data_IF_538167351144
#
_entry.id   IF_538167351144
#
_cell.length_a   1.000
_cell.length_b   1.000
_cell.length_c   1.000
_cell.angle_alpha   90.00
_cell.angle_beta   90.00
_cell.angle_gamma   90.00
#
_symmetry.space_group_name_H-M   'P 1'
#
loop_
_entity.id
_entity.type
_entity.pdbx_description
1 polymer ?
#
# COMPACT_ATOMS: atom_id res chain seq x y z
N UNK A 1 14.36 5.36 -23.93
CA UNK A 1 13.20 6.13 -24.18
C UNK A 1 12.36 6.11 -23.35
N UNK A 2 12.95 6.32 -22.19
CA UNK A 2 11.81 6.57 -20.82
C UNK A 2 12.31 8.03 -20.63
N UNK A 3 12.73 9.16 -20.89
CA UNK A 3 12.98 10.45 -20.82
C UNK A 3 12.01 11.01 -21.10
N UNK A 4 11.17 10.98 -22.52
CA UNK A 4 10.21 11.64 -22.99
C UNK A 4 8.78 11.39 -22.26
N UNK A 5 8.71 10.22 -21.57
CA UNK A 5 6.98 9.94 -20.99
C UNK A 5 7.31 10.71 -19.73
N UNK A 6 8.29 10.48 -18.62
CA UNK A 6 8.86 11.49 -17.50
C UNK A 6 8.45 12.75 -17.92
N UNK A 7 9.60 13.79 -18.48
CA UNK A 7 8.77 14.59 -19.18
C UNK A 7 7.44 15.16 -19.30
N UNK A 8 6.93 14.22 -20.57
CA UNK A 8 5.26 14.45 -20.62
C UNK A 8 4.54 14.25 -19.36
N UNK A 9 4.91 13.55 -18.17
CA UNK A 9 4.22 13.30 -16.91
C UNK A 9 4.36 14.42 -15.96
N UNK A 10 5.34 15.01 -15.83
CA UNK A 10 5.88 16.32 -15.19
C UNK A 10 4.82 17.41 -15.74
N UNK A 11 5.64 17.61 -16.81
CA UNK A 11 4.80 18.46 -17.57
C UNK A 11 2.91 18.62 -17.88
N UNK A 12 2.78 17.36 -17.46
CA UNK A 12 1.05 17.18 -16.96
C UNK A 12 1.01 17.37 -15.83
N UNK A 13 1.53 16.83 -14.69
CA UNK A 13 1.46 17.51 -13.40
C UNK A 13 1.44 18.99 -12.94
N UNK A 14 2.51 19.86 -13.90
CA UNK A 14 2.62 20.90 -13.69
C UNK A 14 1.67 22.06 -14.65
N UNK A 15 0.80 21.58 -15.34
CA UNK A 15 0.13 22.06 -16.32
C UNK A 15 -1.58 21.94 -15.34
N UNK A 16 -1.51 20.87 -14.62
CA UNK A 16 -2.54 20.80 -14.19
C UNK A 16 -2.46 21.58 -12.71
N UNK A 17 -1.59 21.88 -12.08
CA UNK A 17 -1.21 22.52 -10.75
C UNK A 17 -1.31 24.27 -11.13
N UNK A 18 -0.58 24.79 -12.62
CA UNK A 18 -0.97 25.88 -12.77
C UNK A 18 -1.95 26.41 -13.26
N UNK A 19 -3.05 25.48 -14.44
CA UNK A 19 -3.92 26.00 -15.03
C UNK A 19 -5.38 26.11 -14.57
N UNK A 20 -5.65 25.77 -13.38
CA UNK A 20 -6.65 25.44 -12.58
C UNK A 20 -8.26 25.04 -13.93
N UNK A 21 -7.79 24.62 -14.48
CA UNK A 21 -8.86 23.83 -15.01
C UNK A 21 -10.01 23.17 -14.37
N UNK A 22 -10.75 24.22 -13.99
CA UNK A 22 -12.22 23.93 -13.84
C UNK A 22 -12.81 22.46 -13.63
N UNK A 23 -12.90 21.70 -12.51
CA UNK A 23 -14.04 20.72 -13.11
C UNK A 23 -13.11 19.90 -12.08
N UNK A 24 -11.48 18.83 -11.88
CA UNK A 24 -11.21 18.04 -11.06
C UNK A 24 -10.17 18.22 -10.16
N UNK A 25 -10.73 18.22 -8.79
CA UNK A 25 -9.97 18.65 -7.40
C UNK A 25 -8.74 17.94 -7.46
N UNK A 26 -7.69 18.23 -7.43
CA UNK A 26 -6.25 17.27 -7.14
C UNK A 26 -6.48 16.83 -5.78
N UNK A 27 -6.24 15.52 -5.41
CA UNK A 27 -6.55 14.89 -3.89
C UNK A 27 -4.72 15.03 -3.68
N UNK A 28 -3.88 15.34 -4.39
CA UNK A 28 -2.63 15.39 -3.87
C UNK A 28 -1.90 16.93 -3.66
N UNK A 29 -0.77 17.57 -3.28
CA UNK A 29 0.16 18.45 -3.08
C UNK A 29 0.86 18.46 -4.13
N UNK A 30 1.81 17.46 -4.45
CA UNK A 30 3.09 17.13 -5.09
C UNK A 30 2.98 15.91 -5.50
N UNK A 31 3.53 15.60 -6.70
CA UNK A 31 4.21 14.57 -7.48
C UNK A 31 5.00 13.85 -7.49
N UNK A 32 5.90 13.08 -7.75
CA UNK A 32 7.31 12.64 -8.09
C UNK A 32 7.41 11.51 -8.59
N UNK A 33 8.67 10.85 -9.11
CA UNK A 33 8.75 9.59 -9.75
C UNK A 33 9.25 8.75 -9.11
N UNK A 34 8.18 7.19 -8.83
CA UNK A 34 8.81 6.08 -7.68
C UNK A 34 10.61 5.60 -8.69
N UNK A 35 11.49 5.25 -7.60
CA UNK A 35 12.33 4.57 -8.52
C UNK A 35 11.96 3.73 -9.52
N UNK A 36 10.90 3.02 -9.68
CA UNK A 36 10.25 2.41 -10.32
C UNK A 36 9.72 2.91 -11.90
N UNK A 37 10.20 4.04 -11.85
CA UNK A 37 9.49 5.00 -13.26
C UNK A 37 8.38 5.16 -13.56
N UNK A 38 7.37 4.81 -12.34
CA UNK A 38 6.29 5.20 -12.06
C UNK A 38 5.70 6.28 -11.79
N UNK A 39 4.69 7.08 -11.84
CA UNK A 39 4.08 8.90 -11.00
C UNK A 39 3.69 8.27 -9.74
N UNK A 40 4.13 8.86 -8.63
CA UNK A 40 3.45 9.01 -7.64
C UNK A 40 3.08 10.17 -7.33
N UNK A 41 1.80 10.59 -6.63
CA UNK A 41 1.04 11.17 -5.93
C UNK A 41 1.18 11.79 -4.34
N UNK A 42 1.55 12.57 -3.80
CA UNK A 42 1.97 12.61 -2.29
C UNK A 42 0.69 13.86 -1.86
N UNK A 43 0.58 13.84 -0.23
CA UNK A 43 -0.41 14.51 0.19
C UNK A 43 0.81 14.51 1.67
N UNK A 44 1.03 16.65 1.80
CA UNK A 44 1.33 16.85 2.94
C UNK A 44 0.95 16.54 4.52
N UNK A 45 1.35 16.22 5.24
CA UNK A 45 1.23 16.20 6.73
C UNK A 45 0.98 17.21 7.32
N UNK A 46 0.08 17.95 7.82
CA UNK A 46 0.49 19.70 8.17
C UNK A 46 1.29 19.65 9.77
N UNK A 47 2.24 20.52 9.56
CA UNK A 47 2.83 20.95 10.47
C UNK A 47 4.21 19.50 11.03
N UNK A 48 4.52 19.10 9.44
CA UNK A 48 5.79 18.33 9.64
C UNK A 48 6.42 18.05 8.34
N UNK A 49 7.16 17.57 8.50
CA UNK A 49 8.42 17.21 6.57
C UNK A 49 7.99 15.71 6.17
N UNK A 50 6.71 14.98 6.70
CA UNK A 50 5.82 13.70 6.24
C UNK A 50 5.04 14.06 5.22
N UNK A 51 5.21 12.85 4.49
CA UNK A 51 3.85 12.61 3.20
C UNK A 51 3.74 11.99 3.30
N UNK A 52 2.21 11.23 2.83
CA UNK A 52 1.97 10.10 2.19
C UNK A 52 1.28 10.03 0.95
N UNK A 53 1.50 8.61 0.27
CA UNK A 53 1.28 8.61 -1.16
C UNK A 53 -0.22 8.67 -1.18
N UNK A 54 -0.83 9.22 -1.91
CA UNK A 54 -2.37 8.90 -2.57
C UNK A 54 -2.26 8.81 -3.61
N UNK A 55 -3.60 9.04 -4.14
CA UNK A 55 -4.07 9.24 -5.66
C UNK A 55 -4.11 10.06 -6.26
N UNK A 56 -4.55 10.30 -7.77
CA UNK A 56 -4.54 11.94 -8.58
C UNK A 56 -5.82 12.50 -7.91
N UNK A 57 -6.95 11.47 -8.36
CA UNK A 57 -7.67 12.11 -8.41
C UNK A 57 -8.83 11.89 -7.08
N UNK A 58 -9.94 13.28 -6.88
CA UNK A 58 -10.77 13.12 -5.52
C UNK A 58 -11.70 12.70 -5.39
N UNK A 59 -12.01 12.12 -6.20
CA UNK A 59 -13.68 11.24 -6.69
C UNK A 59 -13.29 9.52 -7.53
N UNK A 60 -13.88 8.76 -6.97
CA UNK A 60 -13.69 7.86 -7.98
C UNK A 60 -14.21 7.93 -9.80
N UNK A 61 -13.52 7.58 -10.43
CA UNK A 61 -11.95 6.66 -10.69
C UNK A 61 -10.86 7.32 -10.21
N UNK A 62 -10.25 7.06 -9.26
CA UNK A 62 -9.07 7.45 -8.53
C UNK A 62 -7.89 7.94 -9.38
N UNK A 63 -8.11 7.18 -10.18
CA UNK A 63 -7.35 7.12 -11.63
C UNK A 63 -7.58 7.46 -12.95
N UNK A 64 -7.79 8.66 -13.49
CA UNK A 64 -8.56 8.62 -14.69
C UNK A 64 -7.79 8.22 -16.00
N UNK A 65 -6.72 7.75 -15.65
CA UNK A 65 -5.88 7.62 -16.91
C UNK A 65 -4.65 6.07 -16.14
N UNK A 66 -3.28 6.67 -15.71
CA UNK A 66 -2.56 6.12 -16.10
C UNK A 66 -2.11 5.19 -14.10
N UNK A 67 -2.96 4.06 -14.23
CA UNK A 67 -2.84 3.37 -12.86
C UNK A 67 -1.21 2.96 -12.58
N UNK A 68 -0.73 2.82 -11.43
CA UNK A 68 0.35 2.00 -11.16
C UNK A 68 0.36 0.44 -11.74
N UNK A 69 1.45 0.08 -12.51
CA UNK A 69 1.65 -1.20 -12.83
C UNK A 69 2.82 -2.01 -12.73
N UNK A 70 3.10 -3.19 -12.73
CA UNK A 70 4.05 -4.20 -12.33
C UNK A 70 4.41 -4.12 -10.56
N UNK A 71 5.70 -3.61 -10.78
CA UNK A 71 6.73 -3.65 -9.48
C UNK A 71 7.04 -2.24 -8.98
N UNK A 72 5.93 -1.71 -7.71
CA UNK A 72 5.92 -0.46 -7.05
C UNK A 72 7.19 -0.56 -5.51
N UNK A 73 7.88 0.11 -5.78
CA UNK A 73 8.47 0.45 -4.79
C UNK A 73 8.62 2.01 -4.50
N UNK A 74 8.39 2.04 -3.00
CA UNK A 74 8.24 3.89 -2.38
C UNK A 74 9.35 4.19 -2.08
N UNK A 75 9.27 5.30 -2.58
CA UNK A 75 10.95 6.26 -1.86
C UNK A 75 10.33 5.84 0.11
N UNK A 76 11.69 5.72 0.50
CA UNK A 76 12.12 6.61 1.84
C UNK A 76 11.25 7.77 2.05
N UNK A 77 12.46 9.00 1.39
CA UNK A 77 11.50 10.04 0.75
C UNK A 77 11.86 10.50 -0.53
N UNK A 78 11.42 11.78 -0.40
CA UNK A 78 10.56 12.86 -2.04
C UNK A 78 11.62 13.96 -1.78
N UNK A 79 11.96 14.63 -2.86
CA UNK A 79 12.40 16.10 -3.01
C UNK A 79 11.05 16.85 -3.82
N UNK A 80 10.80 17.71 -3.14
CA UNK A 80 10.07 18.66 -3.58
C UNK A 80 10.20 20.25 -3.16
N UNK A 81 10.08 21.32 -4.24
CA UNK A 81 10.96 22.48 -4.20
C UNK A 81 12.10 22.90 -3.19
N UNK A 82 13.36 21.96 -3.62
CA UNK A 82 14.12 21.86 -2.41
C UNK A 82 14.41 21.55 -1.10
N UNK A 83 13.16 21.25 -0.62
CA UNK A 83 12.97 20.32 0.47
C UNK A 83 12.51 18.73 0.38
N UNK A 84 13.15 18.25 1.35
CA UNK A 84 13.22 16.66 1.37
C UNK A 84 12.10 16.63 2.54
N UNK A 85 11.19 15.45 1.99
CA UNK A 85 9.82 15.13 2.82
C UNK A 85 10.53 13.45 3.07
N UNK A 86 10.08 12.91 4.01
CA UNK A 86 10.20 12.07 4.60
C UNK A 86 8.09 10.85 4.37
N UNK A 87 8.59 9.94 3.40
CA UNK A 87 7.60 9.14 2.88
C UNK A 87 7.28 8.41 4.42
N UNK A 88 5.45 8.30 5.14
CA UNK A 88 5.32 7.95 6.20
C UNK A 88 4.67 6.73 6.03
N UNK A 89 3.87 7.04 4.73
CA UNK A 89 2.64 5.78 4.93
C UNK A 89 2.16 6.03 3.66
N UNK A 90 1.01 5.10 3.32
CA UNK A 90 0.01 4.80 2.54
C UNK A 90 -1.24 5.15 2.52
N UNK A 91 -2.08 6.48 1.66
CA UNK A 91 -2.91 7.11 2.27
C UNK A 91 -4.43 6.21 1.57
N UNK A 92 -5.76 6.40 2.17
CA UNK A 92 -6.40 5.97 1.84
C UNK A 92 -6.63 5.61 -0.02
N UNK A 93 -7.58 4.94 -0.28
CA UNK A 93 -7.44 4.46 -1.50
C UNK A 93 -6.23 4.96 -2.45
N UNK A 94 -5.26 5.14 -2.49
CA UNK A 94 -4.04 5.52 -2.39
C UNK A 94 -3.70 4.50 -4.00
N UNK A 95 -4.10 3.08 -4.00
CA UNK A 95 -3.98 2.24 -5.18
C UNK A 95 -5.11 1.05 -4.97
N UNK A 96 -6.12 1.58 -4.90
CA UNK A 96 -7.87 1.28 -5.20
C UNK A 96 -7.94 0.67 -6.64
N UNK A 97 -8.31 -0.65 -7.05
CA UNK A 97 -8.08 -1.21 -7.85
C UNK A 97 -7.11 -0.70 -8.80
N UNK A 98 -5.78 -1.06 -8.23
CA UNK A 98 -4.78 -0.84 -9.46
C UNK A 98 -4.63 -2.29 -9.87
N UNK A 99 -5.27 -2.85 -10.77
CA UNK A 99 -5.29 -4.35 -11.09
C UNK A 99 -4.53 -5.04 -11.40
N UNK A 100 -3.21 -4.38 -12.16
CA UNK A 100 -2.18 -4.98 -12.90
C UNK A 100 -0.80 -4.49 -12.09
N UNK A 101 -0.79 -3.94 -10.67
CA UNK A 101 -0.20 -4.03 -9.87
C UNK A 101 0.58 -5.49 -9.17
N UNK A 102 1.95 -5.58 -9.38
CA UNK A 102 2.61 -7.60 -8.86
C UNK A 102 2.91 -7.00 -7.25
N UNK A 103 3.49 -6.02 -7.11
CA UNK A 103 4.06 -5.87 -6.27
C UNK A 103 4.55 -4.53 -5.69
N UNK A 104 4.48 -4.74 -4.35
CA UNK A 104 4.57 -3.53 -3.45
C UNK A 104 5.83 -3.62 -2.32
N UNK A 105 6.66 -2.80 -2.40
CA UNK A 105 7.70 -2.78 -1.00
C UNK A 105 7.90 -1.26 -0.96
N UNK A 106 8.12 -0.90 0.60
CA UNK A 106 8.26 0.51 0.97
C UNK A 106 8.99 0.27 2.79
N UNK A 107 10.26 1.27 3.04
CA UNK A 107 11.07 1.20 4.18
C UNK A 107 10.19 2.60 4.78
N UNK A 108 10.23 2.40 6.16
CA UNK A 108 9.81 3.58 6.61
C UNK A 108 8.40 4.22 6.89
N UNK A 109 7.52 3.02 6.15
CA UNK A 109 6.22 3.02 5.74
C UNK A 109 5.35 2.84 7.42
N UNK A 110 4.97 3.23 8.00
CA UNK A 110 4.27 3.55 9.30
C UNK A 110 2.34 3.02 9.12
N UNK A 111 1.99 3.39 8.33
CA UNK A 111 0.55 3.51 8.01
C UNK A 111 -0.07 2.93 6.39
N UNK A 112 -0.77 1.88 6.46
CA UNK A 112 -1.58 1.46 4.98
C UNK A 112 -2.83 1.83 5.32
N UNK A 113 -3.49 2.76 4.27
CA UNK A 113 -4.49 3.64 5.01
C UNK A 113 -5.93 2.43 4.60
N UNK A 114 -7.27 3.01 4.90
CA UNK A 114 -8.26 2.40 4.16
C UNK A 114 -8.24 2.01 3.01
N UNK A 115 -8.30 0.89 2.36
CA UNK A 115 -8.76 0.13 1.00
C UNK A 115 -7.76 0.77 0.14
N UNK A 116 -6.30 0.68 0.58
CA UNK A 116 -5.57 1.73 -0.43
C UNK A 116 -4.90 0.58 -1.29
N UNK A 117 -5.17 -0.83 -1.38
CA UNK A 117 -4.85 -1.51 -2.14
C UNK A 117 -5.87 -2.50 -2.63
N UNK A 118 -7.10 -2.11 -1.94
CA UNK A 118 -8.49 -2.92 -2.07
C UNK A 118 -8.80 -3.37 -3.43
N UNK A 119 -8.44 -4.24 -3.80
CA UNK A 119 -8.82 -5.01 -5.65
C UNK A 119 -7.45 -4.82 -6.68
N UNK A 120 -6.38 -4.93 -5.99
CA UNK A 120 -4.99 -5.31 -6.91
C UNK A 120 -4.72 -6.57 -7.08
N UNK A 121 -5.76 -6.84 -8.17
CA UNK A 121 -6.21 -8.20 -8.34
C UNK A 121 -5.02 -9.33 -8.67
N UNK A 122 -3.60 -8.48 -9.30
CA UNK A 122 -2.72 -9.13 -9.78
C UNK A 122 -1.22 -8.75 -8.40
N UNK A 123 -2.03 -8.27 -7.49
CA UNK A 123 -0.72 -8.41 -6.54
C UNK A 123 -0.21 -9.29 -5.76
N UNK A 124 0.98 -10.06 -6.15
CA UNK A 124 1.23 -11.20 -6.01
C UNK A 124 2.07 -11.16 -4.62
N UNK A 125 2.78 -10.05 -4.38
CA UNK A 125 4.07 -9.72 -2.65
C UNK A 125 3.39 -8.45 -2.37
N UNK A 126 3.71 -8.56 -1.12
CA UNK A 126 3.90 -6.91 -0.20
C UNK A 126 5.13 -7.23 0.82
N UNK A 127 5.82 -6.13 0.95
CA UNK A 127 7.00 -5.70 1.44
C UNK A 127 7.00 -4.95 2.42
N UNK A 128 7.12 -4.94 3.52
CA UNK A 128 6.82 -3.88 4.75
C UNK A 128 8.61 -4.04 5.80
N UNK A 129 8.88 -2.92 6.26
CA UNK A 129 10.28 -2.94 7.23
C UNK A 129 9.40 -3.40 8.74
N UNK A 130 10.41 -3.15 9.83
CA UNK A 130 9.73 -2.94 11.05
C UNK A 130 8.75 -1.57 11.35
N UNK A 131 9.10 -0.87 10.49
CA UNK A 131 8.04 0.69 10.83
C UNK A 131 7.05 0.69 10.55
N UNK A 132 6.66 -0.71 10.42
CA UNK A 132 4.69 -0.32 9.78
C UNK A 132 4.13 -0.36 11.32
N UNK A 133 2.62 0.37 11.78
CA UNK A 133 2.21 -0.08 13.12
C UNK A 133 0.94 -0.15 12.48
N UNK A 134 0.28 0.29 11.51
CA UNK A 134 -1.41 0.12 11.30
C UNK A 134 -1.66 -0.06 9.85
N UNK A 135 -2.70 -1.26 9.88
CA UNK A 135 -3.15 -1.63 8.62
C UNK A 135 -4.37 -1.41 8.82
N UNK A 136 -5.28 -0.45 7.36
CA UNK A 136 -6.40 -0.01 7.58
C UNK A 136 -7.67 -0.78 7.06
N UNK A 137 -8.43 -0.39 7.62
CA UNK A 137 -9.80 -1.23 6.81
C UNK A 137 -9.94 -1.13 5.73
N UNK A 138 -9.93 -2.89 5.06
CA UNK A 138 -9.88 -3.25 3.67
C UNK A 138 -8.49 -3.34 2.61
N UNK A 139 -7.42 -2.73 4.11
CA UNK A 139 -6.50 -2.10 2.79
C UNK A 139 -5.71 -3.08 2.10
N UNK A 140 -5.86 -4.12 1.97
CA UNK A 140 -5.54 -5.20 1.12
C UNK A 140 -6.85 -6.50 0.63
N UNK A 141 -7.89 -6.07 0.86
CA UNK A 141 -9.03 -6.80 0.20
C UNK A 141 -9.16 -7.14 -1.53
N UNK A 142 -9.24 -8.14 -1.21
CA UNK A 142 -9.87 -8.97 -2.99
C UNK A 142 -8.06 -8.79 -3.57
N UNK A 143 -7.02 -8.47 -2.84
CA UNK A 143 -5.51 -9.04 -3.28
C UNK A 143 -5.65 -10.35 -3.88
N UNK A 144 -6.27 -11.11 -4.66
CA UNK A 144 -6.54 -12.51 -4.92
C UNK A 144 -4.98 -13.04 -5.34
N UNK A 145 -4.64 -12.58 -6.05
CA UNK A 145 -3.32 -13.00 -6.25
C UNK A 145 -1.79 -13.11 -5.45
N UNK A 146 -2.22 -12.59 -3.95
CA UNK A 146 -1.48 -12.65 -2.94
C UNK A 146 -1.19 -13.75 -2.28
N UNK A 147 -0.02 -14.16 -2.35
CA UNK A 147 0.29 -15.64 -1.97
C UNK A 147 1.20 -15.52 -0.24
N UNK A 148 1.98 -14.53 -0.18
CA UNK A 148 2.71 -14.37 1.51
C UNK A 148 2.68 -13.01 1.58
N UNK A 149 1.85 -13.22 3.37
CA UNK A 149 1.87 -12.35 4.34
C UNK A 149 2.71 -12.80 5.28
N UNK A 150 3.55 -11.54 5.78
CA UNK A 150 4.34 -11.25 6.68
C UNK A 150 4.08 -9.90 7.80
N UNK A 151 3.51 -10.07 8.48
CA UNK A 151 3.39 -8.55 9.51
C UNK A 151 4.55 -8.35 10.17
N UNK A 152 5.05 -7.24 9.87
CA UNK A 152 6.29 -7.12 11.66
C UNK A 152 6.15 -7.24 12.88
N UNK A 153 6.38 -7.18 13.76
CA UNK A 153 6.08 -7.38 15.48
C UNK A 153 5.82 -5.62 15.94
N UNK A 154 5.87 -5.07 15.35
CA UNK A 154 5.40 -3.40 15.38
C UNK A 154 3.87 -3.20 14.82
N UNK A 155 3.39 -3.88 14.40
CA UNK A 155 1.79 -3.34 14.01
C UNK A 155 1.32 -3.24 15.42
N UNK A 156 0.23 -2.34 15.47
CA UNK A 156 -0.30 -2.03 16.49
C UNK A 156 -1.94 -2.34 16.55
N UNK A 157 -2.51 -1.99 15.52
CA UNK A 157 -3.99 -2.07 14.55
C UNK A 157 -3.77 -2.27 13.34
N UNK A 158 -4.94 -3.71 13.39
CA UNK A 158 -5.34 -4.52 12.05
C UNK A 158 -6.70 -3.67 11.77
N UNK A 159 -7.15 -2.91 10.48
CA UNK A 159 -8.67 -2.72 10.37
C UNK A 159 -9.38 -4.11 9.85
N UNK A 160 -10.82 -3.62 10.03
CA UNK A 160 -11.95 -4.70 9.33
C UNK A 160 -11.45 -5.14 8.16
N UNK A 161 -11.62 -6.55 7.97
CA UNK A 161 -11.42 -6.67 6.71
C UNK A 161 -10.25 -6.69 5.30
N UNK A 162 -9.00 -6.24 6.56
CA UNK A 162 -7.61 -5.98 5.84
C UNK A 162 -7.65 -6.49 4.75
N UNK A 163 -7.14 -7.94 4.67
CA UNK A 163 -7.04 -9.06 3.79
C UNK A 163 -8.26 -10.02 3.93
N UNK A 164 -9.05 -9.51 3.87
CA UNK A 164 -10.43 -10.12 3.35
C UNK A 164 -10.28 -10.77 1.60
N UNK A 165 -10.62 -11.94 1.41
CA UNK A 165 -11.07 -12.08 -0.24
C UNK A 165 -9.42 -12.48 -0.49
N UNK A 166 -8.20 -12.27 0.03
CA UNK A 166 -7.00 -12.48 -0.22
C UNK A 166 -7.09 -14.02 -0.88
N UNK A 167 -7.41 -14.88 -1.38
CA UNK A 167 -7.68 -16.42 -1.74
C UNK A 167 -6.01 -17.09 -2.88
N UNK A 168 -5.90 -16.38 -2.80
CA UNK A 168 -3.94 -16.72 -3.42
C UNK A 168 -3.37 -16.96 -1.90
N UNK A 169 -4.21 -16.62 -0.72
CA UNK A 169 -2.95 -16.67 0.21
C UNK A 169 -2.20 -17.96 0.43
N UNK A 170 -0.94 -18.58 0.26
CA UNK A 170 -0.33 -20.13 0.81
C UNK A 170 0.35 -20.28 2.07
N UNK A 171 0.82 -18.76 2.37
CA UNK A 171 1.89 -18.39 3.19
C UNK A 171 1.01 -16.89 4.09
N UNK A 172 1.23 -17.09 5.37
CA UNK A 172 0.71 -16.36 6.36
C UNK A 172 1.44 -16.35 7.97
N UNK A 173 2.63 -15.37 8.01
CA UNK A 173 3.54 -15.38 9.28
C UNK A 173 3.04 -13.60 9.95
N UNK A 174 2.43 -14.28 11.55
CA UNK A 174 1.61 -13.14 11.84
C UNK A 174 2.43 -13.16 13.24
N UNK A 175 3.32 -12.11 14.00
CA UNK A 175 3.94 -12.48 15.44
C UNK A 175 2.48 -12.78 16.28
N UNK A 176 2.78 -13.59 17.39
CA UNK A 176 1.12 -13.89 17.89
C UNK A 176 0.94 -12.96 18.51
N UNK A 177 1.29 -11.61 19.06
CA UNK A 177 0.34 -10.52 19.47
C UNK A 177 0.13 -10.02 18.49
N UNK A 178 0.56 -9.55 17.10
CA UNK A 178 -0.42 -8.85 16.29
C UNK A 178 -1.66 -10.33 15.86
N UNK A 179 -1.62 -11.43 15.82
CA UNK A 179 -2.51 -12.22 15.24
C UNK A 179 -3.75 -11.99 16.19
N UNK A 180 -3.68 -11.49 17.53
CA UNK A 180 -4.27 -11.09 18.28
C UNK A 180 -5.65 -9.88 18.03
N UNK A 181 -4.99 -8.81 17.20
CA UNK A 181 -5.42 -7.72 16.47
C UNK A 181 -6.34 -8.34 15.64
N UNK A 182 -6.54 -9.87 14.77
CA UNK A 182 -7.29 -10.36 14.15
C UNK A 182 -8.87 -10.64 14.52
N UNK A 183 -9.62 -10.05 13.58
CA UNK A 183 -10.93 -10.26 13.71
C UNK A 183 -11.37 -11.45 12.94
N UNK A 184 -12.53 -11.96 12.82
CA UNK A 184 -13.21 -12.83 12.04
C UNK A 184 -13.13 -12.47 10.75
N UNK A 185 -13.38 -11.17 10.16
CA UNK A 185 -13.56 -10.69 8.97
C UNK A 185 -11.89 -10.42 8.41
N UNK A 186 -11.45 -10.01 8.96
CA UNK A 186 -9.59 -9.51 8.79
C UNK A 186 -9.44 -10.71 7.67
N UNK A 187 -9.77 -12.26 7.92
CA UNK A 187 -9.01 -12.98 6.94
C UNK A 187 -10.18 -13.80 5.80
N UNK A 188 -11.39 -12.98 6.15
CA UNK A 188 -12.58 -13.57 5.69
C UNK A 188 -12.36 -13.95 3.94
N UNK A 189 -13.05 -15.07 3.71
CA UNK A 189 -13.18 -15.34 1.85
C UNK A 189 -10.96 -16.33 2.07
N UNK A 190 -10.07 -16.20 3.03
CA UNK A 190 -8.71 -16.46 2.08
C UNK A 190 -9.21 -18.16 2.90
N UNK A 191 -8.85 -19.37 2.00
CA UNK A 191 -9.51 -20.22 2.41
C UNK A 191 -8.13 -20.90 3.51
N UNK A 192 -6.98 -20.39 3.24
CA UNK A 192 -6.09 -21.06 4.20
C UNK A 192 -6.26 -20.78 5.39
N UNK A 193 -6.80 -19.82 6.35
CA UNK A 193 -7.38 -19.09 7.20
C UNK A 193 -8.26 -19.70 7.93
N UNK A 194 -9.13 -20.71 7.16
CA UNK A 194 -10.06 -21.24 7.58
C UNK A 194 -9.70 -22.46 8.14
N UNK A 195 -9.01 -23.16 7.75
CA UNK A 195 -8.53 -24.24 8.38
C UNK A 195 -7.29 -24.38 9.62
N UNK A 196 -7.79 -24.16 11.16
CA UNK A 196 -7.07 -23.77 12.21
C UNK A 196 -6.51 -24.99 12.57
N UNK A 197 -6.24 -25.87 11.89
CA UNK A 197 -5.34 -26.68 12.14
C UNK A 197 -3.92 -26.58 11.44
N UNK A 198 -3.86 -26.08 10.28
CA UNK A 198 -3.04 -25.36 9.62
C UNK A 198 -1.87 -24.68 10.28
N UNK A 199 -2.82 -24.17 11.71
CA UNK A 199 -2.07 -23.39 12.27
C UNK A 199 -0.71 -23.62 13.14
N UNK A 200 -0.24 -23.46 13.01
CA UNK A 200 1.78 -23.64 14.09
C UNK A 200 1.98 -22.23 14.32
N UNK A 201 3.03 -22.61 15.75
CA UNK A 201 3.84 -21.53 15.97
C UNK A 201 5.27 -21.95 15.90
N UNK A 202 6.12 -20.88 15.00
CA UNK A 202 7.62 -20.73 15.27
C UNK A 202 8.30 -19.91 15.69
N UNK A 203 9.58 -19.85 16.10
CA UNK A 203 10.28 -18.87 16.88
C UNK A 203 11.36 -18.54 15.48
N UNK A 204 11.58 -17.49 15.32
CA UNK A 204 12.63 -16.74 14.72
C UNK A 204 12.80 -15.80 15.53
N UNK A 205 14.44 -15.27 15.39
CA UNK A 205 15.13 -14.05 16.14
C UNK A 205 14.44 -14.00 17.42
N UNK A 206 13.76 -14.83 18.50
CA UNK A 206 13.21 -14.68 19.25
C UNK A 206 11.98 -14.25 19.41
N UNK A 207 11.55 -13.97 18.46
CA UNK A 207 9.51 -13.44 18.42
C UNK A 207 8.90 -15.15 17.66
N UNK A 208 7.73 -15.21 18.55
CA UNK A 208 7.08 -16.76 18.03
C UNK A 208 6.09 -15.69 17.01
N UNK A 209 5.92 -16.92 16.32
CA UNK A 209 5.13 -16.62 14.76
C UNK A 209 3.98 -17.11 14.91
N UNK A 210 2.63 -17.27 14.93
CA UNK A 210 1.46 -17.48 14.13
C UNK A 210 1.55 -18.38 12.79
N UNK A 211 1.58 -19.10 12.35
CA UNK A 211 2.13 -19.23 10.80
C UNK A 211 0.74 -20.45 10.19
N UNK A 212 0.63 -20.00 8.75
CA UNK A 212 -0.23 -21.09 8.48
C UNK A 212 0.33 -21.02 6.78
N UNK A 213 0.72 -22.67 6.37
CA UNK A 213 1.28 -22.83 5.10
C UNK A 213 0.40 -23.94 4.52
N UNK A 214 -0.19 -23.95 3.20
CA UNK A 214 -0.43 -24.76 2.17
C UNK A 214 0.63 -25.90 2.55
#
# INVERSE_FOLDING_TARGET
>A
MNGLKVVKALITCYLFAVLGMDGVQAQYDFCSVAPTGQMLYFQWHPGTQDVSVTHPEKEWPYYAGNKPVGDLEIPDSVQHDGVVYKVVGVGENAFYRCDSLKSFSGKGIFYVGTQSFCGCTMLETIAFDDSLRRVGEGAFAYCGQLTKLVLPTGVGSIGISAFSMCGGLEEVWLPVEVEKLCDAMTFYGCSLMHERKNRKIESVDGVEYAVWKR
#
